data_IF_754249440882
#
_entry.id   IF_754249440882
#
_cell.length_a   1.000
_cell.length_b   1.000
_cell.length_c   1.000
_cell.angle_alpha   90.00
_cell.angle_beta   90.00
_cell.angle_gamma   90.00
#
_symmetry.space_group_name_H-M   'P 1'
#
loop_
_entity.id
_entity.type
_entity.pdbx_description
1 polymer ?
#
# COMPACT_ATOMS: atom_id res chain seq x y z
N UNK A 1 -50.87 52.83 -18.52
CA UNK A 1 -50.19 52.86 -17.22
C UNK A 1 -50.36 51.47 -16.85
N UNK A 2 -49.24 50.90 -16.83
CA UNK A 2 -47.58 50.98 -16.53
C UNK A 2 -46.65 49.92 -17.07
N UNK A 3 -45.45 49.94 -17.65
CA UNK A 3 -44.82 49.14 -18.48
C UNK A 3 -43.81 48.32 -17.25
N UNK A 4 -42.65 47.65 -18.22
CA UNK A 4 -41.82 47.54 -17.31
C UNK A 4 -41.48 45.73 -17.21
N UNK A 5 -40.95 44.77 -18.19
CA UNK A 5 -40.33 43.65 -18.19
C UNK A 5 -38.73 44.12 -17.83
N UNK A 6 -38.82 43.89 -15.96
CA UNK A 6 -37.54 43.56 -15.76
C UNK A 6 -36.27 42.27 -16.03
N UNK A 7 -35.40 42.07 -16.94
CA UNK A 7 -34.67 41.27 -16.86
C UNK A 7 -33.79 41.00 -15.94
N UNK A 8 -34.42 39.95 -14.94
CA UNK A 8 -33.81 39.39 -13.73
C UNK A 8 -32.35 38.10 -14.61
N UNK A 9 -30.94 39.26 -14.56
CA UNK A 9 -30.17 38.58 -14.33
C UNK A 9 -29.81 37.78 -12.98
N UNK A 10 -29.21 36.56 -13.20
CA UNK A 10 -29.32 35.84 -11.82
C UNK A 10 -27.41 35.97 -12.06
N UNK A 11 -27.19 36.63 -11.49
CA UNK A 11 -25.50 36.73 -11.11
C UNK A 11 -25.45 35.41 -10.65
N UNK A 12 -24.54 34.52 -10.77
CA UNK A 12 -24.59 32.93 -10.23
C UNK A 12 -23.65 33.72 -9.23
N UNK A 13 -24.57 32.99 -8.32
CA UNK A 13 -23.78 33.28 -6.65
C UNK A 13 -22.13 32.40 -6.56
N UNK A 14 -21.51 33.15 -6.32
CA UNK A 14 -19.51 33.01 -6.72
C UNK A 14 -19.85 31.95 -5.42
N UNK A 15 -19.30 30.68 -5.36
CA UNK A 15 -18.98 29.78 -4.51
C UNK A 15 -17.90 30.00 -3.62
N UNK A 16 -18.43 30.95 -2.38
CA UNK A 16 -17.30 30.99 -1.35
C UNK A 16 -16.79 30.43 -0.62
N UNK A 17 -16.35 29.10 -1.01
CA UNK A 17 -15.41 28.49 -0.61
C UNK A 17 -14.07 28.60 -0.67
N UNK A 18 -13.55 28.48 0.46
CA UNK A 18 -12.11 29.17 0.77
C UNK A 18 -10.88 28.08 -0.26
N UNK A 19 -10.46 28.61 -0.94
CA UNK A 19 -9.46 27.43 -2.13
C UNK A 19 -8.97 26.68 -1.88
N UNK A 20 -9.43 25.38 -2.26
CA UNK A 20 -9.08 24.09 -1.72
C UNK A 20 -7.34 24.22 -1.34
N UNK A 21 -7.01 23.66 -0.33
CA UNK A 21 -5.32 23.40 -0.05
C UNK A 21 -4.83 21.99 -0.22
N UNK A 22 -3.90 22.27 -1.91
CA UNK A 22 -3.37 21.53 -1.93
C UNK A 22 -1.90 21.06 -2.37
N UNK A 23 -1.38 20.30 -1.44
CA UNK A 23 0.22 19.63 -1.94
C UNK A 23 0.27 18.80 -2.48
N UNK A 24 1.84 18.84 -2.77
CA UNK A 24 2.16 17.09 -4.01
C UNK A 24 4.06 17.30 -2.98
N UNK A 25 3.50 15.84 -2.41
CA UNK A 25 4.57 15.63 -1.90
C UNK A 25 5.78 14.81 -3.09
N UNK A 26 6.83 15.37 -4.09
CA UNK A 26 7.51 14.91 -4.71
C UNK A 26 8.73 13.92 -4.39
N UNK A 27 8.87 12.66 -4.87
CA UNK A 27 10.44 12.36 -4.72
C UNK A 27 11.46 12.35 -6.02
N UNK A 28 12.39 13.16 -5.80
CA UNK A 28 13.02 13.28 -7.41
C UNK A 28 13.63 12.33 -7.86
N UNK A 29 13.94 11.07 -6.83
CA UNK A 29 15.04 10.22 -7.13
C UNK A 29 14.07 8.53 -7.52
N UNK A 30 12.34 8.99 -7.23
CA UNK A 30 12.05 8.10 -7.93
C UNK A 30 11.61 7.24 -9.50
N UNK A 31 11.84 6.11 -9.78
CA UNK A 31 12.15 5.75 -11.31
C UNK A 31 13.61 6.51 -11.90
N UNK A 32 13.62 7.06 -13.05
CA UNK A 32 14.97 7.32 -13.29
C UNK A 32 15.03 9.10 -12.98
N UNK A 33 14.36 9.60 -12.27
CA UNK A 33 14.44 10.97 -12.03
C UNK A 33 13.90 12.00 -13.13
N UNK A 34 13.49 11.20 -14.17
CA UNK A 34 13.09 12.12 -15.57
C UNK A 34 11.93 13.24 -15.53
N UNK A 35 11.12 12.78 -14.27
CA UNK A 35 10.35 13.31 -14.32
C UNK A 35 9.55 14.56 -13.49
N UNK A 36 10.93 14.83 -12.66
CA UNK A 36 11.09 16.25 -11.60
C UNK A 36 10.37 17.25 -12.07
N UNK A 37 10.83 18.07 -13.20
CA UNK A 37 10.85 19.19 -13.90
C UNK A 37 9.22 19.58 -14.32
N UNK A 38 8.97 18.09 -14.87
CA UNK A 38 7.60 17.98 -15.73
C UNK A 38 6.57 17.62 -14.66
N UNK A 39 6.23 17.26 -13.76
CA UNK A 39 5.69 17.07 -12.47
C UNK A 39 5.49 17.91 -11.57
N UNK A 40 6.47 19.03 -11.55
CA UNK A 40 6.28 20.33 -10.91
C UNK A 40 6.20 21.23 -11.45
N UNK A 41 6.05 21.28 -12.52
CA UNK A 41 5.15 22.53 -13.44
C UNK A 41 4.31 22.15 -13.72
N UNK A 42 3.19 20.80 -13.54
CA UNK A 42 2.49 20.17 -14.18
C UNK A 42 1.21 20.65 -12.77
N UNK A 43 2.03 20.41 -11.50
CA UNK A 43 1.36 20.94 -10.08
C UNK A 43 1.38 22.23 -9.94
N UNK A 44 2.41 22.70 -10.21
CA UNK A 44 2.44 24.63 -10.13
C UNK A 44 1.19 25.29 -10.82
N UNK A 45 1.18 24.68 -12.21
CA UNK A 45 -0.08 25.12 -12.89
C UNK A 45 -1.39 25.05 -12.20
N UNK A 46 -1.63 23.92 -11.31
CA UNK A 46 -2.60 23.60 -10.88
C UNK A 46 -2.91 23.95 -9.63
N UNK A 47 -2.29 24.68 -8.98
CA UNK A 47 -2.15 25.63 -7.73
C UNK A 47 -1.55 24.54 -6.62
N UNK A 48 -0.99 23.84 -6.75
CA UNK A 48 -0.25 22.88 -5.51
C UNK A 48 1.05 23.27 -5.48
N UNK A 49 1.31 23.43 -3.55
CA UNK A 49 2.10 23.55 -2.66
C UNK A 49 3.19 22.62 -3.09
N UNK A 50 4.08 22.41 -3.88
CA UNK A 50 5.25 21.31 -4.19
C UNK A 50 6.03 21.34 -2.68
N UNK A 51 6.79 19.84 -2.28
CA UNK A 51 7.48 19.76 -1.66
C UNK A 51 8.27 18.58 -2.19
N UNK A 52 9.51 18.91 -2.15
CA UNK A 52 10.75 17.48 -2.36
C UNK A 52 10.98 17.03 -1.16
N UNK A 53 11.20 15.56 -1.44
CA UNK A 53 11.47 14.85 -0.57
C UNK A 53 13.65 15.23 -0.95
N UNK A 54 14.08 14.76 0.26
CA UNK A 54 15.64 15.39 0.39
C UNK A 54 16.78 14.17 0.90
N UNK A 55 16.01 12.69 1.62
CA UNK A 55 16.58 11.84 2.25
C UNK A 55 15.61 10.81 1.88
N UNK A 56 16.14 9.68 1.95
CA UNK A 56 15.30 8.39 2.65
C UNK A 56 14.42 8.66 3.56
N UNK A 57 12.56 8.48 3.73
CA UNK A 57 12.05 8.26 4.84
C UNK A 57 11.66 10.00 4.85
N UNK A 58 11.89 10.51 4.10
CA UNK A 58 11.18 12.72 3.95
C UNK A 58 10.03 12.50 3.93
N UNK A 59 9.54 11.70 3.32
CA UNK A 59 7.76 11.75 2.87
C UNK A 59 6.90 11.99 4.60
N UNK A 60 6.67 11.20 5.50
CA UNK A 60 6.35 11.68 6.40
C UNK A 60 5.97 12.56 7.00
N UNK A 61 7.07 13.54 6.99
CA UNK A 61 8.13 14.64 7.36
C UNK A 61 7.26 16.07 6.33
N UNK A 62 7.28 15.98 5.16
CA UNK A 62 6.30 16.98 4.42
C UNK A 62 4.68 16.77 4.59
N UNK A 63 4.50 15.74 4.72
CA UNK A 63 2.81 14.93 5.55
C UNK A 63 2.55 15.51 6.08
N UNK A 64 3.12 15.35 7.56
CA UNK A 64 2.90 15.87 8.42
C UNK A 64 2.60 18.05 8.34
N UNK A 65 3.26 19.06 7.44
CA UNK A 65 3.74 19.90 7.58
C UNK A 65 2.70 20.30 6.52
N UNK A 66 2.00 19.57 5.62
CA UNK A 66 0.83 19.60 4.67
C UNK A 66 -0.36 19.45 5.71
N UNK A 67 -0.39 18.62 6.60
CA UNK A 67 -1.39 18.90 7.33
C UNK A 67 -1.41 19.84 8.54
N UNK A 68 -0.26 20.28 8.95
CA UNK A 68 -0.17 21.52 9.63
C UNK A 68 -0.63 22.49 9.11
N UNK A 69 -0.83 22.55 7.31
CA UNK A 69 -1.64 23.57 6.81
C UNK A 69 -2.81 23.69 6.41
N UNK A 70 -3.49 22.39 6.60
CA UNK A 70 -5.01 21.99 6.15
C UNK A 70 -5.04 21.41 5.23
N UNK A 71 -4.06 21.07 5.09
CA UNK A 71 -4.53 20.53 3.46
C UNK A 71 -5.22 19.62 2.92
N UNK A 72 -6.47 19.80 2.17
CA UNK A 72 -7.59 18.97 1.45
C UNK A 72 -7.08 17.98 1.01
N UNK A 73 -6.22 18.15 0.28
CA UNK A 73 -5.93 16.99 -0.94
C UNK A 73 -3.85 17.20 -0.63
N UNK A 74 -3.58 16.22 -0.48
CA UNK A 74 -1.71 15.28 -0.49
C UNK A 74 -1.94 14.78 -1.86
N UNK A 75 -1.17 14.77 -2.72
CA UNK A 75 -0.49 14.09 -3.34
C UNK A 75 0.94 13.37 -3.71
N UNK A 76 0.72 12.24 -3.45
CA UNK A 76 2.20 11.45 -3.29
C UNK A 76 2.79 11.18 -5.02
N UNK A 77 3.85 12.07 -4.97
CA UNK A 77 4.09 11.95 -6.26
C UNK A 77 6.08 10.63 -6.50
N UNK A 78 5.61 9.60 -6.85
CA UNK A 78 6.65 8.47 -6.57
C UNK A 78 5.96 7.21 -6.78
N UNK A 79 6.92 6.40 -5.84
CA UNK A 79 6.01 5.09 -6.28
C UNK A 79 5.37 5.26 -4.69
N UNK A 80 5.29 3.51 -4.57
CA UNK A 80 4.45 2.99 -3.65
C UNK A 80 5.27 3.42 -1.89
N UNK A 81 6.19 3.42 -1.99
CA UNK A 81 6.80 3.83 -0.44
C UNK A 81 7.11 5.40 -0.47
N UNK A 82 6.86 6.10 -1.58
CA UNK A 82 6.57 7.49 -0.94
C UNK A 82 5.66 7.92 -0.89
N UNK A 83 3.99 6.86 -1.30
CA UNK A 83 2.64 7.04 -0.71
C UNK A 83 2.61 6.64 0.63
N UNK A 84 3.47 5.34 0.65
CA UNK A 84 3.32 4.62 2.55
C UNK A 84 3.38 6.12 3.12
N UNK A 85 5.02 6.39 2.56
CA UNK A 85 5.05 7.58 3.76
C UNK A 85 4.27 9.01 3.79
N UNK A 86 3.57 9.15 2.72
CA UNK A 86 2.41 10.34 2.87
C UNK A 86 1.29 9.71 3.71
N UNK A 87 1.12 8.89 3.65
CA UNK A 87 0.05 8.00 4.60
C UNK A 87 0.51 8.37 5.79
N UNK A 88 1.53 7.54 6.43
CA UNK A 88 1.98 7.32 7.52
C UNK A 88 1.69 9.01 8.42
N UNK A 89 2.89 9.65 7.23
CA UNK A 89 2.64 11.16 8.01
C UNK A 89 1.48 12.21 8.60
N UNK A 90 0.53 11.76 7.46
CA UNK A 90 -0.95 12.19 7.74
C UNK A 90 -1.45 11.33 8.69
N UNK A 91 -1.47 10.46 9.26
CA UNK A 91 -1.99 9.52 10.06
C UNK A 91 -1.42 9.79 11.85
N UNK A 92 0.15 10.42 11.64
CA UNK A 92 0.41 10.80 12.26
C UNK A 92 0.30 12.02 13.26
N UNK A 93 -0.56 12.85 12.32
CA UNK A 93 -1.37 14.18 12.34
C UNK A 93 -2.62 14.01 12.48
N UNK A 94 -3.19 13.22 12.51
CA UNK A 94 -4.71 12.77 13.04
C UNK A 94 -5.30 13.28 11.99
N UNK A 95 -4.57 13.20 10.70
CA UNK A 95 -5.22 14.28 9.26
C UNK A 95 -6.28 13.29 7.98
N UNK A 96 -5.68 11.90 8.25
CA UNK A 96 -6.63 11.12 7.31
C UNK A 96 -8.21 11.27 7.06
N UNK A 97 -9.30 11.56 7.83
CA UNK A 97 -9.95 11.51 7.98
C UNK A 97 -10.53 12.99 6.96
N UNK A 98 -10.15 14.01 7.05
CA UNK A 98 -10.21 15.28 6.56
C UNK A 98 -9.15 15.69 5.32
N UNK A 99 -8.34 14.70 4.83
CA UNK A 99 -7.48 14.86 4.07
C UNK A 99 -7.41 14.05 2.78
N UNK A 100 -7.78 14.55 1.73
CA UNK A 100 -7.91 13.41 0.29
C UNK A 100 -6.34 13.02 -0.47
N UNK A 101 -6.10 11.76 -0.09
CA UNK A 101 -4.73 11.28 -1.01
C UNK A 101 -4.91 11.08 -2.41
N UNK A 102 -3.54 11.62 -2.92
CA UNK A 102 -3.52 10.74 -4.47
C UNK A 102 -2.10 10.54 -4.78
N UNK A 103 -2.46 9.80 -6.15
CA UNK A 103 -0.85 9.65 -6.25
C UNK A 103 -0.63 9.91 -7.95
N UNK A 104 0.90 10.32 -7.89
CA UNK A 104 1.48 10.46 -9.65
C UNK A 104 2.29 9.61 -9.71
N UNK A 105 2.33 8.80 -10.41
CA UNK A 105 3.13 7.42 -10.59
C UNK A 105 4.42 7.56 -11.29
N UNK A 106 5.12 8.42 -10.82
CA UNK A 106 6.41 8.48 -10.75
C UNK A 106 8.10 6.98 -10.35
N UNK A 107 7.43 6.41 -9.80
CA UNK A 107 8.11 4.82 -9.25
C UNK A 107 8.17 4.26 -10.10
N UNK A 108 9.04 3.01 -9.74
CA UNK A 108 9.18 2.02 -10.68
C UNK A 108 8.28 1.08 -10.66
N UNK A 109 7.45 0.95 -9.73
CA UNK A 109 6.36 -0.23 -9.78
C UNK A 109 4.96 0.41 -9.65
N UNK A 110 4.92 1.77 -8.94
CA UNK A 110 3.22 2.26 -9.25
C UNK A 110 2.35 1.15 -9.12
N UNK A 111 2.41 0.18 -8.26
CA UNK A 111 1.61 -0.72 -7.89
C UNK A 111 -0.37 -0.04 -7.20
N UNK A 112 -0.27 0.68 -6.55
CA UNK A 112 -1.30 1.22 -5.85
C UNK A 112 -1.86 2.16 -7.08
N UNK A 113 -1.19 3.00 -7.83
CA UNK A 113 -1.44 3.81 -9.11
C UNK A 113 -2.35 3.00 -10.01
N UNK A 114 -1.80 1.92 -10.25
CA UNK A 114 -2.23 0.78 -11.06
C UNK A 114 -3.73 -0.21 -10.49
N UNK A 115 -3.93 0.14 -9.56
CA UNK A 115 -4.72 -0.91 -8.49
C UNK A 115 -6.31 0.45 -8.95
N UNK A 116 -5.93 1.62 -8.27
CA UNK A 116 -6.50 2.94 -8.64
C UNK A 116 -7.33 3.60 -9.92
N UNK A 117 -6.56 2.78 -10.69
CA UNK A 117 -6.64 3.69 -12.17
C UNK A 117 -6.30 4.37 -12.65
N UNK A 118 -5.09 4.65 -12.38
CA UNK A 118 -4.48 6.23 -12.44
C UNK A 118 -2.98 5.76 -13.24
N UNK A 119 -2.95 6.38 -14.60
CA UNK A 119 -2.30 6.16 -15.82
C UNK A 119 -1.51 7.38 -16.24
N UNK A 120 0.15 7.07 -15.13
CA UNK A 120 1.10 7.85 -15.74
C UNK A 120 0.83 9.17 -15.28
N UNK A 121 2.21 10.20 -15.49
CA UNK A 121 1.63 11.66 -14.75
C UNK A 121 0.80 12.65 -15.42
N UNK A 122 0.37 13.02 -16.58
CA UNK A 122 -1.09 13.37 -17.30
C UNK A 122 -2.24 13.02 -16.73
N UNK A 123 -2.20 11.87 -16.90
CA UNK A 123 -3.93 11.36 -16.53
C UNK A 123 -4.23 11.63 -14.98
N UNK A 124 -2.43 11.35 -14.17
CA UNK A 124 -2.69 11.55 -12.75
C UNK A 124 -3.64 12.55 -12.07
N UNK A 125 -2.75 14.02 -12.97
CA UNK A 125 -3.46 15.46 -12.19
C UNK A 125 -5.25 15.30 -13.02
N UNK A 126 -5.30 14.81 -14.15
CA UNK A 126 -6.71 14.47 -14.52
C UNK A 126 -7.68 13.63 -13.68
N UNK A 127 -7.24 13.06 -12.94
CA UNK A 127 -7.93 12.07 -11.63
C UNK A 127 -7.69 12.62 -10.68
N UNK A 128 -6.38 13.67 -9.89
CA UNK A 128 -6.57 14.69 -8.65
C UNK A 128 -7.68 15.84 -8.58
N UNK A 129 -7.92 16.13 -10.29
CA UNK A 129 -8.63 17.62 -10.15
C UNK A 129 -9.77 16.89 -10.39
N UNK A 130 -10.63 15.66 -10.89
CA UNK A 130 -12.05 15.46 -11.59
C UNK A 130 -12.41 14.38 -10.84
N UNK A 131 -11.10 13.13 -10.76
CA UNK A 131 -11.46 11.51 -10.07
C UNK A 131 -12.45 11.78 -8.88
N UNK A 132 -13.20 10.36 -8.85
CA UNK A 132 -14.31 10.34 -7.89
C UNK A 132 -13.32 10.07 -6.79
N UNK A 133 -14.08 10.11 -5.62
CA UNK A 133 -13.48 10.12 -4.10
C UNK A 133 -13.97 8.96 -3.76
N UNK A 134 -13.08 7.91 -2.88
CA UNK A 134 -13.57 6.98 -2.15
C UNK A 134 -12.93 6.70 -1.26
N UNK A 135 -13.20 5.93 -0.42
CA UNK A 135 -12.62 5.79 0.96
C UNK A 135 -11.97 4.24 1.07
N UNK A 136 -11.01 3.93 1.39
CA UNK A 136 -10.41 2.96 1.28
C UNK A 136 -9.69 2.26 2.90
N UNK A 137 -9.75 1.14 3.08
CA UNK A 137 -9.46 0.66 4.29
C UNK A 137 -7.81 1.18 4.66
N UNK A 138 -7.16 1.04 5.64
CA UNK A 138 -5.88 0.51 5.77
C UNK A 138 -4.91 -0.65 6.64
N UNK A 139 -4.24 -1.49 6.42
CA UNK A 139 -3.91 -2.16 7.47
C UNK A 139 -2.88 -2.03 8.46
N UNK A 140 -3.00 -2.07 9.50
CA UNK A 140 -2.25 -2.03 10.42
C UNK A 140 -1.35 -3.48 10.60
N UNK A 141 -0.34 -3.10 11.65
CA UNK A 141 0.71 -3.93 11.88
C UNK A 141 1.70 -3.56 13.19
N UNK A 142 1.66 -4.66 14.16
CA UNK A 142 2.04 -4.61 15.25
C UNK A 142 3.16 -5.56 15.97
N UNK A 143 4.04 -5.05 16.52
CA UNK A 143 5.02 -6.24 16.76
C UNK A 143 6.48 -6.17 16.03
N UNK A 144 7.42 -6.70 16.39
CA UNK A 144 8.75 -6.15 15.83
C UNK A 144 9.56 -4.96 16.25
N UNK A 145 10.91 -5.41 15.91
CA UNK A 145 11.67 -3.90 15.13
C UNK A 145 11.98 -3.79 14.17
N UNK A 146 12.31 -2.61 13.60
CA UNK A 146 12.90 -2.25 12.20
C UNK A 146 14.33 -2.96 11.94
N UNK A 147 13.93 -3.74 10.50
CA UNK A 147 15.11 -4.61 10.45
C UNK A 147 16.40 -3.84 9.77
N UNK A 148 17.62 -4.18 10.44
CA UNK A 148 18.15 -3.66 9.73
C UNK A 148 18.31 -3.46 7.75
N UNK A 149 18.17 -2.40 7.49
CA UNK A 149 18.32 -2.44 6.26
C UNK A 149 19.53 -2.11 5.38
N UNK A 150 20.39 -2.61 6.17
CA UNK A 150 21.86 -2.49 5.31
C UNK A 150 22.47 -3.46 4.80
N UNK A 151 22.30 -4.17 3.53
CA UNK A 151 23.25 -4.46 3.15
C UNK A 151 24.35 -3.47 2.62
N UNK A 152 24.71 -2.87 3.29
CA UNK A 152 26.34 -1.97 3.51
C UNK A 152 25.34 -1.05 3.07
N UNK A 153 25.67 0.30 4.16
CA UNK A 153 26.87 0.69 4.51
C UNK A 153 26.84 1.86 5.96
N UNK A 154 27.89 2.04 6.01
CA UNK A 154 28.46 2.39 7.50
C UNK A 154 28.25 3.23 8.93
N UNK A 155 27.92 3.24 9.71
CA UNK A 155 28.05 3.50 10.98
C UNK A 155 27.77 5.53 10.92
N UNK A 156 26.85 5.79 11.06
CA UNK A 156 26.64 7.33 11.55
C UNK A 156 26.21 7.74 13.38
N UNK A 157 28.00 7.67 13.80
CA UNK A 157 27.87 7.60 15.69
C UNK A 157 26.72 9.03 16.29
N UNK A 158 25.67 9.90 15.63
CA UNK A 158 24.98 10.94 16.19
C UNK A 158 23.03 10.17 16.38
N UNK A 159 22.55 9.46 16.88
CA UNK A 159 21.93 9.42 17.52
C UNK A 159 21.55 8.92 18.71
N UNK A 160 21.88 9.75 20.29
CA UNK A 160 22.14 9.79 21.35
C UNK A 160 20.70 10.07 21.67
N UNK A 161 19.31 9.09 21.87
CA UNK A 161 18.31 9.29 22.59
C UNK A 161 18.23 8.04 23.41
N UNK A 162 18.75 8.38 24.65
CA UNK A 162 17.86 7.62 25.80
C UNK A 162 16.52 8.18 25.78
N UNK A 163 15.88 7.18 25.42
CA UNK A 163 14.25 6.68 25.96
C UNK A 163 14.15 5.61 25.71
N UNK A 164 13.62 5.09 26.79
CA UNK A 164 13.26 3.55 26.87
C UNK A 164 11.65 3.75 27.25
N UNK A 165 11.17 3.69 26.01
CA UNK A 165 9.61 3.02 26.33
C UNK A 165 9.30 2.32 24.94
N UNK A 166 8.71 0.92 25.56
CA UNK A 166 8.35 -0.05 24.68
C UNK A 166 8.44 -0.36 23.63
N UNK A 167 8.81 -1.35 23.17
CA UNK A 167 9.34 -2.10 21.87
C UNK A 167 7.88 -2.36 21.70
N UNK A 168 7.13 -1.93 20.89
CA UNK A 168 5.70 -1.96 19.67
C UNK A 168 5.61 -1.10 18.58
N UNK A 169 6.40 -1.93 17.47
CA UNK A 169 6.39 -0.93 16.22
C UNK A 169 5.08 -0.96 15.66
N UNK A 170 3.82 0.15 15.87
CA UNK A 170 3.05 0.33 15.42
C UNK A 170 3.15 0.99 13.52
N UNK A 171 2.88 0.04 12.69
CA UNK A 171 3.04 0.31 11.50
C UNK A 171 1.65 0.16 10.54
N UNK A 172 1.44 1.86 9.36
CA UNK A 172 0.72 0.81 8.76
C UNK A 172 1.26 0.56 7.33
N UNK A 173 0.02 -0.17 6.88
CA UNK A 173 0.51 -0.73 5.09
C UNK A 173 -0.89 -0.05 4.68
N UNK A 174 -0.56 0.06 3.18
CA UNK A 174 -1.82 0.69 2.17
C UNK A 174 -2.03 -0.99 1.37
N UNK A 175 -0.85 -1.74 0.93
CA UNK A 175 -0.72 -2.82 0.30
C UNK A 175 -0.99 -4.03 0.48
N UNK A 176 0.36 -4.29 1.01
CA UNK A 176 0.10 -5.74 1.94
C UNK A 176 1.38 -5.78 2.44
N UNK A 177 1.34 -7.27 3.44
CA UNK A 177 2.09 -7.43 4.56
C UNK A 177 2.91 -9.15 3.82
N UNK A 178 3.93 -9.91 3.92
CA UNK A 178 4.67 -10.94 3.26
C UNK A 178 5.39 -11.52 4.07
N UNK A 179 5.68 -12.89 4.73
CA UNK A 179 6.30 -13.60 5.35
C UNK A 179 6.63 -14.85 4.87
N UNK A 180 7.97 -15.39 4.93
CA UNK A 180 8.14 -16.64 4.11
C UNK A 180 8.67 -16.93 3.12
N UNK A 181 9.68 -15.52 2.24
CA UNK A 181 10.05 -15.60 1.20
C UNK A 181 11.48 -16.26 1.66
N UNK A 182 12.23 -17.12 0.58
CA UNK A 182 14.05 -17.38 1.01
C UNK A 182 14.24 -16.25 0.57
N UNK A 183 15.21 -16.24 1.74
CA UNK A 183 16.10 -14.75 1.36
C UNK A 183 16.96 -14.61 0.12
N UNK A 184 17.17 -15.61 -0.75
CA UNK A 184 17.73 -15.59 -1.73
C UNK A 184 16.93 -14.83 -3.06
N UNK A 185 15.48 -14.98 -2.94
CA UNK A 185 14.75 -14.27 -3.29
C UNK A 185 13.81 -13.21 -3.40
N UNK A 186 14.27 -13.12 -1.98
CA UNK A 186 14.13 -11.81 -1.90
C UNK A 186 15.33 -10.43 -2.09
N UNK A 187 16.83 -11.34 -2.40
CA UNK A 187 18.17 -10.82 -3.17
C UNK A 187 17.79 -10.62 -4.64
N UNK A 188 17.01 -11.98 -5.54
CA UNK A 188 16.96 -11.87 -6.53
C UNK A 188 15.75 -11.33 -7.10
N UNK A 189 15.98 -9.67 -7.64
CA UNK A 189 15.21 -8.98 -8.94
C UNK A 189 15.50 -8.06 -8.52
N UNK A 190 15.47 -7.17 -9.30
CA UNK A 190 15.44 -5.19 -9.96
C UNK A 190 13.53 -5.32 -9.43
N UNK A 191 13.41 -3.70 -9.26
CA UNK A 191 12.48 -3.79 -8.74
C UNK A 191 11.45 -3.61 -10.16
N UNK A 192 11.77 -3.89 -11.46
CA UNK A 192 11.51 -4.40 -12.53
C UNK A 192 10.93 -5.64 -12.56
N UNK A 193 11.26 -6.22 -11.89
CA UNK A 193 10.18 -7.98 -12.03
C UNK A 193 9.05 -7.89 -10.99
N UNK A 194 8.93 -7.04 -10.00
CA UNK A 194 7.94 -6.84 -9.02
C UNK A 194 6.84 -6.00 -9.67
N UNK A 195 7.42 -4.82 -10.78
CA UNK A 195 6.50 -4.46 -11.37
C UNK A 195 5.73 -4.90 -12.36
N UNK A 196 6.14 -5.79 -13.10
CA UNK A 196 5.64 -6.57 -14.42
C UNK A 196 4.62 -7.66 -14.25
N UNK A 197 4.59 -8.19 -13.44
CA UNK A 197 4.06 -9.64 -13.10
C UNK A 197 3.04 -9.50 -11.14
N UNK A 198 3.15 -8.56 -10.83
CA UNK A 198 1.87 -8.08 -9.68
C UNK A 198 2.91 -9.22 -8.54
N UNK A 199 2.74 -8.73 -7.10
CA UNK A 199 3.34 -9.10 -6.33
C UNK A 199 3.12 -10.80 -5.96
N UNK A 200 1.54 -11.14 -6.08
CA UNK A 200 1.36 -12.61 -6.19
C UNK A 200 2.50 -13.50 -7.43
N UNK A 201 2.52 -12.48 -8.37
CA UNK A 201 3.08 -13.75 -9.20
C UNK A 201 4.89 -13.32 -9.23
N UNK A 202 5.47 -12.37 -8.42
CA UNK A 202 6.30 -12.22 -7.97
C UNK A 202 6.89 -13.26 -7.08
N UNK A 203 5.90 -13.82 -6.19
CA UNK A 203 5.84 -14.44 -5.02
C UNK A 203 6.08 -16.35 -5.61
N UNK A 204 5.23 -16.56 -6.52
CA UNK A 204 5.09 -17.36 -7.39
C UNK A 204 6.27 -18.00 -8.12
N UNK A 205 7.08 -17.07 -8.28
CA UNK A 205 8.39 -17.35 -9.38
C UNK A 205 9.60 -17.49 -8.16
N UNK A 206 9.45 -16.94 -6.82
CA UNK A 206 10.28 -16.99 -6.28
C UNK A 206 10.34 -18.01 -4.99
N UNK A 207 9.10 -18.74 -5.18
CA UNK A 207 8.80 -20.20 -4.14
C UNK A 207 9.28 -20.98 -5.38
N UNK A 208 8.89 -20.77 -7.11
CA UNK A 208 9.90 -21.67 -7.94
C UNK A 208 10.95 -21.93 -8.11
N UNK A 209 11.45 -20.87 -7.59
CA UNK A 209 13.05 -21.21 -7.76
C UNK A 209 13.92 -21.77 -6.71
N UNK A 210 13.28 -21.65 -5.53
CA UNK A 210 13.47 -21.67 -4.29
C UNK A 210 13.53 -23.19 -3.90
N UNK A 211 13.63 -24.35 -4.56
CA UNK A 211 13.26 -25.83 -4.57
C UNK A 211 13.92 -26.32 -2.52
N UNK A 212 14.67 -26.00 -2.33
CA UNK A 212 15.63 -26.31 -0.80
C UNK A 212 14.92 -25.51 0.27
N UNK A 213 13.91 -24.73 -0.02
CA UNK A 213 13.26 -23.92 1.14
C UNK A 213 12.32 -24.73 1.87
N UNK A 214 12.72 -25.20 3.01
CA UNK A 214 12.37 -26.22 4.03
C UNK A 214 10.84 -25.76 4.66
N UNK A 215 10.37 -24.83 4.08
CA UNK A 215 9.54 -23.43 5.16
C UNK A 215 9.54 -23.09 6.18
N UNK A 216 8.39 -22.45 6.82
CA UNK A 216 8.10 -21.93 8.35
C UNK A 216 6.93 -22.45 8.86
N UNK A 217 7.50 -22.48 10.27
CA UNK A 217 6.07 -23.51 10.62
C UNK A 217 5.56 -21.56 11.57
N UNK A 218 4.34 -22.06 11.61
CA UNK A 218 3.19 -20.84 11.68
C UNK A 218 1.97 -21.16 12.18
N UNK A 219 1.55 -20.34 13.51
CA UNK A 219 0.13 -20.35 13.51
C UNK A 219 -0.06 -19.13 13.53
N UNK A 220 -1.40 -19.70 13.37
CA UNK A 220 -2.65 -18.20 12.59
C UNK A 220 -3.81 -18.14 12.99
N UNK A 221 -3.74 -17.19 14.01
CA UNK A 221 -5.47 -17.15 14.44
C UNK A 221 -6.46 -15.61 13.67
N UNK A 222 -7.29 -15.82 13.25
CA UNK A 222 -7.78 -15.10 12.47
C UNK A 222 -9.54 -14.72 12.82
N UNK A 223 -9.69 -13.26 13.19
CA UNK A 223 -11.31 -13.36 13.53
C UNK A 223 -12.48 -12.50 13.06
N UNK A 224 -13.30 -12.63 12.53
CA UNK A 224 -14.32 -11.81 11.39
C UNK A 224 -16.03 -12.15 11.97
N UNK A 225 -16.56 -11.30 12.43
CA UNK A 225 -17.72 -11.16 13.34
C UNK A 225 -18.03 -11.86 14.33
N UNK A 226 -16.87 -11.77 14.95
CA UNK A 226 -16.64 -12.21 16.49
C UNK A 226 -16.41 -13.53 16.13
N UNK A 227 -16.19 -14.35 15.20
CA UNK A 227 -16.33 -15.86 15.27
C UNK A 227 -14.55 -15.68 15.01
N UNK A 228 -13.69 -17.18 15.65
CA UNK A 228 -12.44 -17.32 15.45
C UNK A 228 -12.10 -18.17 14.43
N UNK A 229 -10.68 -18.32 13.56
CA UNK A 229 -10.47 -19.44 13.08
C UNK A 229 -9.41 -19.69 13.00
N UNK A 230 -8.89 -20.60 13.40
CA UNK A 230 -7.56 -20.81 13.28
C UNK A 230 -6.55 -22.12 12.32
N UNK A 231 -5.19 -22.00 12.42
CA UNK A 231 -4.70 -22.81 11.33
C UNK A 231 -3.16 -23.01 12.04
N UNK A 232 -2.61 -24.12 12.43
CA UNK A 232 -0.98 -24.31 12.19
C UNK A 232 -0.61 -25.44 11.54
N UNK A 233 0.73 -24.96 11.53
CA UNK A 233 1.15 -26.22 10.02
C UNK A 233 2.49 -25.50 9.26
N UNK A 234 3.28 -26.05 8.18
CA UNK A 234 4.04 -25.55 7.86
C UNK A 234 4.10 -24.94 6.81
N UNK A 235 3.72 -23.63 6.14
CA UNK A 235 3.30 -23.03 5.41
C UNK A 235 4.97 -22.57 3.99
N UNK A 236 4.88 -22.41 3.11
CA UNK A 236 6.06 -21.96 2.29
C UNK A 236 5.96 -20.73 2.20
N UNK A 237 4.76 -19.96 2.38
CA UNK A 237 4.77 -18.28 2.69
C UNK A 237 3.38 -17.93 2.83
N UNK A 238 3.37 -16.72 3.58
CA UNK A 238 2.51 -16.30 4.51
C UNK A 238 2.03 -15.07 3.85
N UNK A 239 0.65 -14.96 3.00
CA UNK A 239 0.15 -13.56 2.03
C UNK A 239 -0.92 -12.97 3.21
N UNK A 240 -0.80 -11.37 3.35
CA UNK A 240 -1.77 -10.52 3.87
C UNK A 240 -1.99 -9.26 3.09
N UNK A 241 -2.94 -9.05 2.35
CA UNK A 241 -3.32 -8.08 1.51
C UNK A 241 -4.22 -7.51 1.88
N UNK A 242 -4.39 -5.60 1.74
CA UNK A 242 -5.71 -4.92 2.15
C UNK A 242 -5.83 -4.36 0.31
N UNK A 243 -5.41 -4.18 -0.25
CA UNK A 243 -5.54 -3.78 -1.45
C UNK A 243 -5.89 -4.77 -2.73
N UNK A 244 -6.80 -3.74 -3.72
CA UNK A 244 -7.09 -4.31 -5.36
C UNK A 244 -6.48 -5.38 -5.86
N UNK A 245 -6.38 -6.36 -6.24
CA UNK A 245 -5.65 -7.02 -7.47
C UNK A 245 -4.39 -8.20 -6.05
N UNK A 246 -4.17 -8.35 -4.71
CA UNK A 246 -3.63 -8.76 -4.21
C UNK A 246 -4.82 -10.20 -3.88
N UNK A 247 -3.85 -11.56 -4.32
CA UNK A 247 -4.48 -12.60 -4.55
C UNK A 247 -4.77 -12.85 -6.16
N UNK A 248 -5.20 -14.17 -6.43
CA UNK A 248 -6.00 -14.38 -7.67
C UNK A 248 -7.14 -14.23 -7.90
N UNK A 249 -7.89 -14.01 -9.45
CA UNK A 249 -8.90 -13.08 -9.31
C UNK A 249 -10.23 -13.38 -9.19
N UNK A 250 -10.79 -14.47 -8.26
CA UNK A 250 -11.70 -14.97 -7.47
C UNK A 250 -11.48 -14.66 -6.23
N UNK A 251 -10.33 -13.90 -5.44
CA UNK A 251 -10.00 -14.08 -4.07
C UNK A 251 -9.22 -12.82 -3.86
N UNK A 252 -9.72 -11.88 -5.00
CA UNK A 252 -8.57 -10.35 -4.95
C UNK A 252 -9.52 -9.63 -3.57
N UNK A 253 -8.63 -9.36 -3.05
CA UNK A 253 -8.72 -7.89 -1.86
C UNK A 253 -9.34 -7.01 -1.74
N UNK A 254 -10.72 -6.43 -1.51
CA UNK A 254 -11.82 -5.51 -1.51
C UNK A 254 -10.91 -4.46 -0.74
N UNK A 255 -10.48 -3.24 -0.87
CA UNK A 255 -9.98 -2.18 0.26
C UNK A 255 -10.97 -1.76 0.37
N UNK A 256 -12.45 -2.20 0.67
CA UNK A 256 -13.55 -0.86 1.13
C UNK A 256 -14.55 -1.87 1.44
N UNK A 257 -14.34 -3.08 2.28
CA UNK A 257 -15.12 -4.14 2.54
C UNK A 257 -14.71 -4.04 4.57
N UNK A 258 -13.58 -3.41 5.11
CA UNK A 258 -13.18 -3.73 6.26
C UNK A 258 -12.90 -4.76 6.32
N UNK A 259 -12.20 -5.72 5.35
CA UNK A 259 -11.52 -6.93 6.02
C UNK A 259 -9.94 -7.25 4.98
N UNK A 260 -9.42 -8.02 6.06
CA UNK A 260 -8.05 -8.51 5.28
C UNK A 260 -8.26 -9.82 4.37
N UNK A 261 -7.59 -9.83 3.44
CA UNK A 261 -7.21 -11.02 2.71
C UNK A 261 -6.12 -11.88 3.67
N UNK A 262 -5.71 -12.91 3.87
CA UNK A 262 -4.68 -13.64 3.76
C UNK A 262 -4.61 -15.28 3.59
N UNK A 263 -3.91 -15.36 2.50
CA UNK A 263 -3.50 -16.63 2.16
C UNK A 263 -2.27 -17.04 2.55
N UNK A 264 -2.20 -18.51 3.23
CA UNK A 264 -1.13 -19.41 3.23
C UNK A 264 -0.85 -20.53 2.70
N UNK A 265 0.12 -20.49 1.81
CA UNK A 265 0.16 -21.44 0.86
C UNK A 265 1.00 -22.56 1.68
N UNK A 266 0.76 -23.63 2.37
CA UNK A 266 0.88 -24.45 2.67
C UNK A 266 2.49 -25.43 2.14
N UNK A 267 2.86 -26.11 3.24
CA UNK A 267 4.00 -27.07 2.54
C UNK A 267 3.79 -27.99 1.68
N UNK A 268 4.50 -28.00 0.59
CA UNK A 268 3.92 -29.28 -0.52
C UNK A 268 5.01 -29.73 -1.04
N UNK A 269 4.92 -30.80 -1.60
CA UNK A 269 5.86 -31.47 -2.61
C UNK A 269 6.50 -30.64 -3.66
N UNK A 270 7.88 -30.29 -4.22
CA UNK A 270 8.24 -29.76 -4.87
C UNK A 270 7.36 -29.58 -6.36
N UNK A 271 6.91 -31.40 -6.89
CA UNK A 271 6.32 -31.35 -8.15
C UNK A 271 4.73 -30.37 -8.21
N UNK A 272 4.55 -30.29 -6.60
CA UNK A 272 2.55 -29.78 -6.70
C UNK A 272 3.27 -28.41 -7.07
N UNK A 273 3.74 -28.23 -6.14
CA UNK A 273 4.16 -26.54 -6.42
C UNK A 273 4.67 -25.62 -7.47
N UNK A 274 5.61 -26.71 -8.26
CA UNK A 274 5.54 -26.35 -9.76
C UNK A 274 4.38 -26.56 -10.69
N UNK A 275 3.49 -27.56 -10.25
CA UNK A 275 2.49 -27.70 -11.13
C UNK A 275 1.27 -26.77 -10.78
N UNK A 276 1.30 -26.14 -9.57
CA UNK A 276 -0.01 -24.83 -9.29
C UNK A 276 1.18 -23.68 -9.27
N UNK A 277 2.15 -23.31 -9.34
CA UNK A 277 2.75 -22.33 -9.92
C UNK A 277 2.49 -22.24 -11.35
N UNK A 278 2.39 -23.47 -12.02
CA UNK A 278 2.14 -23.04 -13.45
C UNK A 278 0.67 -22.94 -13.65
N UNK A 279 -0.41 -23.41 -13.49
CA UNK A 279 -1.45 -23.00 -13.72
C UNK A 279 -2.10 -22.01 -12.85
N UNK A 280 -1.48 -21.10 -12.12
CA UNK A 280 -1.90 -19.70 -11.45
C UNK A 280 -2.50 -20.27 -10.00
N UNK A 281 -2.68 -21.30 -9.57
CA UNK A 281 -3.86 -22.00 -8.60
C UNK A 281 -2.80 -21.87 -7.54
N UNK A 282 -2.04 -21.57 -7.19
CA UNK A 282 -0.72 -21.35 -6.28
C UNK A 282 -1.53 -20.25 -5.01
N UNK A 283 -1.88 -19.59 -5.13
CA UNK A 283 -2.87 -18.80 -4.65
C UNK A 283 -4.43 -18.37 -4.47
N UNK A 284 -5.00 -19.28 -5.43
CA UNK A 284 -6.10 -19.82 -5.10
C UNK A 284 -7.08 -20.25 -3.80
N UNK A 285 -7.89 -19.92 -3.01
CA UNK A 285 -8.37 -20.33 -2.05
C UNK A 285 -9.15 -21.75 -2.38
N UNK A 286 -9.55 -21.84 -2.87
CA UNK A 286 -9.71 -23.26 -3.54
C UNK A 286 -8.57 -24.50 -3.70
N UNK A 287 -7.53 -23.98 -3.88
CA UNK A 287 -6.17 -24.88 -4.07
C UNK A 287 -6.33 -25.81 -2.82
N UNK A 288 -5.75 -26.53 -3.23
CA UNK A 288 -5.31 -28.13 -2.71
C UNK A 288 -4.46 -27.66 -1.04
N UNK A 289 -3.60 -27.19 -1.40
CA UNK A 289 -2.25 -26.42 -0.45
C UNK A 289 -2.24 -24.57 -0.04
N UNK A 290 -3.36 -24.20 -0.18
CA UNK A 290 -3.37 -22.69 -0.11
C UNK A 290 -4.80 -23.24 1.31
N UNK A 291 -4.49 -22.04 2.08
CA UNK A 291 -5.72 -21.52 3.16
C UNK A 291 -6.20 -20.12 3.33
N UNK A 292 -6.64 -19.58 2.92
CA UNK A 292 -7.52 -18.72 2.65
C UNK A 292 -8.31 -18.17 4.28
N UNK A 293 -8.23 -16.66 4.58
CA UNK A 293 -8.68 -16.39 5.80
C UNK A 293 -9.24 -14.67 5.19
N UNK A 294 -10.27 -14.87 5.73
CA UNK A 294 -10.99 -13.09 5.57
C UNK A 294 -11.46 -12.89 6.92
N UNK A 295 -10.77 -11.82 6.97
CA UNK A 295 -11.14 -11.29 8.69
C UNK A 295 -10.49 -9.56 8.78
N UNK A 296 -10.93 -9.39 10.47
CA UNK A 296 -11.04 -7.81 10.43
C UNK A 296 -9.36 -8.24 11.44
N UNK A 297 -8.94 -8.89 12.05
CA UNK A 297 -7.41 -8.78 12.23
C UNK A 297 -6.84 -10.58 12.33
N UNK A 298 -5.56 -10.92 12.04
CA UNK A 298 -4.69 -11.82 11.37
C UNK A 298 -3.84 -11.77 13.62
N UNK A 299 -3.30 -12.89 14.06
CA UNK A 299 -2.68 -13.22 14.53
C UNK A 299 -1.70 -14.21 14.22
N UNK A 300 -0.36 -13.67 14.00
CA UNK A 300 0.51 -14.42 12.95
C UNK A 300 1.91 -14.83 13.93
N UNK A 301 1.62 -16.40 14.65
CA UNK A 301 3.11 -16.63 15.58
C UNK A 301 4.18 -17.83 14.75
N UNK A 302 5.18 -17.55 14.67
CA UNK A 302 5.92 -18.52 14.14
C UNK A 302 7.18 -18.63 15.46
N UNK A 303 7.69 -20.37 15.00
CA UNK A 303 8.51 -21.02 15.61
C UNK A 303 9.85 -20.25 16.30
N UNK A 304 10.35 -19.21 15.08
CA UNK A 304 11.19 -18.38 15.25
C UNK A 304 10.76 -17.03 14.87
N UNK A 305 11.92 -16.35 14.89
CA UNK A 305 12.08 -14.84 14.43
C UNK A 305 12.10 -15.02 12.87
N UNK A 306 10.88 -14.25 12.36
CA UNK A 306 11.18 -14.12 10.52
C UNK A 306 10.74 -12.81 9.85
N UNK A 307 11.38 -12.76 8.87
CA UNK A 307 11.65 -11.42 8.41
C UNK A 307 10.12 -11.23 7.38
N UNK A 308 9.23 -10.03 7.73
CA UNK A 308 8.12 -9.61 7.58
C UNK A 308 8.56 -8.69 6.29
N UNK A 309 7.94 -8.56 4.87
CA UNK A 309 8.10 -7.26 4.00
C UNK A 309 6.67 -6.67 4.08
N UNK A 310 6.27 -5.70 4.84
CA UNK A 310 5.52 -4.56 4.88
C UNK A 310 5.47 -3.39 4.08
N UNK A 311 4.53 -3.26 2.96
CA UNK A 311 4.57 -2.51 1.54
C UNK A 311 6.17 -2.46 1.01
N UNK A 312 7.06 -3.39 1.60
CA UNK A 312 8.52 -3.20 0.66
C UNK A 312 9.23 -2.97 1.87
N UNK A 313 8.91 -2.47 3.15
CA UNK A 313 9.85 -2.40 4.30
C UNK A 313 10.13 -3.59 5.19
N UNK A 314 11.19 -3.97 5.82
CA UNK A 314 11.56 -5.32 6.59
C UNK A 314 11.40 -4.75 8.10
N UNK A 315 10.68 -6.02 8.59
CA UNK A 315 10.55 -5.92 9.92
C UNK A 315 10.46 -7.29 10.05
N UNK A 316 11.25 -7.48 11.81
CA UNK A 316 11.29 -8.76 12.12
C UNK A 316 10.89 -8.99 13.53
N UNK A 317 10.33 -9.94 13.67
CA UNK A 317 9.51 -10.58 15.14
C UNK A 317 9.18 -12.22 14.43
N UNK A 318 8.89 -12.74 16.27
CA UNK A 318 8.24 -14.02 15.83
C UNK A 318 7.04 -14.06 16.20
N UNK A 319 6.26 -12.97 16.90
CA UNK A 319 4.82 -12.40 16.46
C UNK A 319 4.74 -11.37 15.81
N UNK A 320 3.26 -11.21 14.83
CA UNK A 320 2.66 -10.44 13.95
C UNK A 320 1.54 -10.11 14.74
N UNK A 321 0.77 -8.59 14.70
CA UNK A 321 -0.41 -8.37 15.25
C UNK A 321 -1.01 -8.18 13.72
N UNK A 322 -1.99 -8.54 12.79
CA UNK A 322 -2.42 -7.18 11.79
C UNK A 322 -3.82 -7.12 11.89
N UNK A 323 -4.19 -6.25 11.72
CA UNK A 323 -5.17 -5.76 11.87
C UNK A 323 -5.98 -4.60 10.72
N UNK A 324 -7.57 -4.24 10.40
CA UNK A 324 -8.15 -3.52 9.27
C UNK A 324 -8.66 -1.82 9.89
N UNK A 325 -8.07 -0.73 9.49
CA UNK A 325 -8.93 0.28 10.15
C UNK A 325 -9.80 0.46 9.07
N UNK A 326 -11.22 0.49 8.90
CA UNK A 326 -12.06 0.21 7.72
C UNK A 326 -12.37 2.00 7.04
N UNK A 327 -12.03 2.03 5.81
CA UNK A 327 -12.51 3.91 5.35
C UNK A 327 -11.86 4.65 6.10
N UNK A 328 -11.02 4.53 6.76
CA UNK A 328 -9.97 5.95 7.01
C UNK A 328 -9.44 6.65 5.88
N UNK A 329 -8.60 5.90 4.91
CA UNK A 329 -7.59 6.70 3.50
C UNK A 329 -8.88 7.42 3.42
N UNK A 330 -9.47 8.26 2.54
CA UNK A 330 -9.99 9.25 1.38
C UNK A 330 -9.03 9.34 0.27
N UNK A 331 -9.37 8.69 -1.02
CA UNK A 331 -8.58 8.22 -1.92
C UNK A 331 -8.89 9.23 -3.29
N UNK A 332 -8.37 10.02 -4.38
CA UNK A 332 -8.46 9.71 -5.67
C UNK A 332 -8.67 9.04 -6.77
N UNK A 333 -9.48 8.42 -7.23
CA UNK A 333 -9.62 7.08 -8.48
C UNK A 333 -9.84 7.06 -9.61
N UNK A 334 -9.33 6.88 -10.22
CA UNK A 334 -9.54 6.93 -11.94
C UNK A 334 -11.24 6.04 -12.26
N UNK A 335 -11.34 6.30 -13.52
CA UNK A 335 -12.50 5.86 -13.90
C UNK A 335 -13.29 4.24 -13.87
N UNK A 336 -12.08 3.64 -14.26
CA UNK A 336 -12.31 2.50 -13.92
C UNK A 336 -12.02 1.22 -12.45
N UNK A 337 -11.88 2.43 -11.74
CA UNK A 337 -11.47 1.89 -10.19
C UNK A 337 -13.09 1.61 -10.07
N UNK A 338 -12.96 0.32 -9.66
CA UNK A 338 -14.30 -0.41 -8.98
C UNK A 338 -13.73 -1.38 -7.72
N UNK A 339 -14.21 -1.28 -6.97
CA UNK A 339 -13.84 -1.93 -5.37
C UNK A 339 -14.10 -3.61 -5.69
N UNK A 340 -15.50 -3.39 -6.38
CA UNK A 340 -16.00 -4.91 -6.39
C UNK A 340 -15.48 -5.55 -7.86
N UNK A 341 -15.09 -5.07 -8.81
CA UNK A 341 -15.06 -5.74 -9.91
C UNK A 341 -13.43 -6.32 -9.91
N UNK A 342 -13.13 -7.52 -10.97
CA UNK A 342 -11.78 -8.16 -11.10
C UNK A 342 -11.42 -7.19 -12.13
N UNK A 343 -9.77 -7.17 -12.19
CA UNK A 343 -9.33 -5.92 -13.28
C UNK A 343 -9.80 -6.53 -14.73
N UNK A 344 -10.02 -5.79 -15.55
CA UNK A 344 -10.58 -5.41 -17.01
C UNK A 344 -10.03 -6.21 -17.68
N UNK A 345 -8.91 -7.10 -17.55
CA UNK A 345 -7.74 -7.68 -18.48
C UNK A 345 -7.77 -9.06 -18.20
N UNK A 346 -9.44 -10.07 -17.69
CA UNK A 346 -9.80 -11.40 -17.87
C UNK A 346 -9.70 -11.46 -19.77
#
# INVERSE_FOLDING_TARGET
>A
MDPDGGTGMRIAEDDDSDPEERWLVLNPESGDGGHRERVRRLAEERGYTVRETQYAGHAPELAREAAAADADLVAAAGGDGTLNGVVSGLDDADALPRTVVGVVPVGTANIFADLVGVEGVEHAFEVLADGRERRVDLGTVEGGSPGDGSAALADDPRSGRDDADDDDSRGLFVLSSLAGLPAEASLATSSALKSRLGTVAFVATALREAIDFDGIHLSVEAVVDGEETTWEGDALVALVGNLRGFGPPRARANAEDGLLDAVIVERMPTRELLAEAATGDLFDPDADHARHFRSTSLEIDAANELAFSVDGERLATDHLSVGVRPGVLRIKVGPDYDAALPNPDD
#
